data_IF_812506472239
#
_entry.id   IF_812506472239
#
_cell.length_a   1.000
_cell.length_b   1.000
_cell.length_c   1.000
_cell.angle_alpha   90.00
_cell.angle_beta   90.00
_cell.angle_gamma   90.00
#
_symmetry.space_group_name_H-M   'P 1'
#
loop_
_entity.id
_entity.type
_entity.pdbx_description
1 polymer ?
#
# COMPACT_ATOMS: atom_id res chain seq x y z
N UNK A 1 1.21 2.10 -25.10
CA UNK A 1 2.86 2.48 -24.04
C UNK A 1 2.05 2.53 -23.14
N UNK A 2 2.23 1.85 -21.65
CA UNK A 2 2.53 2.44 -20.63
C UNK A 2 2.91 3.17 -20.35
N UNK A 3 2.52 4.57 -19.11
CA UNK A 3 3.22 5.51 -18.66
C UNK A 3 2.85 5.60 -17.29
N UNK A 4 3.11 7.06 -16.46
CA UNK A 4 2.23 7.06 -15.35
C UNK A 4 3.43 6.23 -14.24
N UNK A 5 2.53 6.28 -12.98
CA UNK A 5 3.04 5.17 -12.04
C UNK A 5 2.36 4.28 -11.57
N UNK A 6 2.46 2.94 -10.65
CA UNK A 6 2.07 1.94 -10.16
C UNK A 6 2.56 1.89 -8.79
N UNK A 7 1.80 2.37 -7.76
CA UNK A 7 1.94 2.43 -6.39
C UNK A 7 0.77 2.20 -5.31
N UNK A 8 1.26 2.45 -4.23
CA UNK A 8 -0.33 2.25 -3.14
C UNK A 8 -0.82 3.37 -3.51
N UNK A 9 -0.47 4.52 -3.60
CA UNK A 9 -1.19 5.69 -4.28
C UNK A 9 -2.29 5.60 -4.79
N UNK A 10 -2.22 4.69 -5.72
CA UNK A 10 -3.71 4.37 -6.99
C UNK A 10 -3.66 2.70 -7.54
N UNK A 11 -3.04 1.45 -6.01
CA UNK A 11 -3.16 0.43 -6.16
C UNK A 11 -3.60 0.29 -4.84
N UNK A 12 -4.76 -0.86 -4.94
CA UNK A 12 -5.47 -1.27 -3.77
C UNK A 12 -4.81 -2.88 -3.47
N UNK A 13 -3.93 -2.83 -1.89
CA UNK A 13 -3.41 -3.81 -1.56
C UNK A 13 -3.76 -3.87 -0.17
N UNK A 14 -4.10 -5.58 0.46
CA UNK A 14 -4.88 -5.74 1.41
C UNK A 14 -3.85 -6.72 1.43
N UNK A 15 -3.71 -7.13 2.83
CA UNK A 15 -2.65 -8.64 3.34
C UNK A 15 -3.84 -9.72 2.95
N UNK A 16 -3.42 -10.71 2.39
CA UNK A 16 -3.85 -11.90 2.26
C UNK A 16 -4.62 -12.68 3.51
N UNK A 17 -3.87 -12.35 4.69
CA UNK A 17 -4.43 -13.09 5.72
C UNK A 17 -5.28 -11.69 6.98
N UNK A 18 -4.70 -11.12 7.19
CA UNK A 18 -5.12 -10.05 7.51
C UNK A 18 -6.19 -9.49 7.78
N UNK A 19 -6.51 -8.92 6.14
CA UNK A 19 -6.68 -8.19 5.38
C UNK A 19 -6.88 -6.32 5.62
N UNK A 20 -5.50 -6.74 6.54
CA UNK A 20 -5.35 -4.92 6.88
C UNK A 20 -4.74 -4.47 5.33
N UNK A 21 -4.88 -3.12 5.21
CA UNK A 21 -4.18 -2.23 3.93
C UNK A 21 -3.28 -1.42 3.80
N UNK A 22 -2.61 -2.06 2.89
CA UNK A 22 -1.46 -1.45 3.04
C UNK A 22 -0.93 -0.06 1.53
N UNK A 23 -2.43 0.64 1.65
CA UNK A 23 -2.16 1.44 0.48
C UNK A 23 -2.70 2.80 0.98
N UNK A 24 -3.00 3.81 0.22
CA UNK A 24 -3.15 4.98 0.63
C UNK A 24 -4.58 5.02 1.24
N UNK A 25 -5.26 3.88 1.19
CA UNK A 25 -7.02 4.48 1.92
C UNK A 25 -6.48 4.24 3.40
N UNK A 26 -5.30 3.77 4.11
CA UNK A 26 -4.65 4.19 5.37
C UNK A 26 -5.14 5.65 5.90
N UNK A 27 -4.70 6.18 4.58
CA UNK A 27 -4.76 7.88 5.05
C UNK A 27 -6.29 8.70 4.58
N UNK A 28 -6.89 8.14 4.04
CA UNK A 28 -8.08 8.28 3.19
C UNK A 28 -9.57 7.84 4.01
N UNK A 29 -9.24 6.98 5.17
CA UNK A 29 -9.98 6.67 6.02
C UNK A 29 -9.24 6.71 7.51
N UNK A 30 -8.14 7.54 7.85
CA UNK A 30 -7.72 7.73 9.05
C UNK A 30 -6.96 6.77 9.84
N UNK A 31 -6.89 5.57 8.95
CA UNK A 31 -6.44 3.95 10.15
C UNK A 31 -4.58 4.60 10.39
N UNK A 32 -4.27 5.55 10.11
CA UNK A 32 -2.57 6.10 10.73
C UNK A 32 -1.57 5.26 9.98
N UNK A 33 -0.38 5.27 9.76
CA UNK A 33 0.93 4.25 9.99
C UNK A 33 0.93 4.09 8.14
N UNK A 34 0.71 5.29 7.11
CA UNK A 34 0.51 5.18 6.06
C UNK A 34 2.17 4.77 5.51
N UNK A 35 3.10 5.37 5.87
CA UNK A 35 4.18 5.40 5.69
C UNK A 35 5.27 3.93 6.34
N UNK A 36 4.59 3.32 7.09
CA UNK A 36 4.93 2.20 7.22
C UNK A 36 4.39 0.74 6.84
N UNK A 37 3.02 0.81 6.27
CA UNK A 37 2.62 0.45 5.34
C UNK A 37 3.01 0.03 4.37
N UNK A 38 3.81 1.61 3.44
CA UNK A 38 4.31 1.67 2.54
C UNK A 38 5.72 1.13 1.94
N UNK A 39 6.56 0.91 3.42
CA UNK A 39 7.78 0.18 3.61
C UNK A 39 7.52 -1.20 3.87
N UNK A 40 6.43 -1.69 4.39
CA UNK A 40 6.22 -2.96 4.52
C UNK A 40 5.62 -3.60 3.03
N UNK A 41 4.88 -3.12 2.37
CA UNK A 41 4.48 -3.26 0.84
C UNK A 41 6.13 -3.21 0.02
N UNK A 42 6.78 -2.21 0.32
CA UNK A 42 8.19 -2.54 -0.42
C UNK A 42 9.26 -3.98 0.01
N UNK A 43 9.18 -4.02 1.30
CA UNK A 43 10.21 -5.06 1.70
C UNK A 43 9.25 -6.70 1.09
N UNK A 44 7.87 -6.62 1.09
CA UNK A 44 7.66 -7.51 0.10
C UNK A 44 8.03 -8.32 -1.29
N UNK A 45 7.70 -6.65 -1.70
CA UNK A 45 8.72 -7.05 -3.69
C UNK A 45 9.94 -7.09 -3.58
N UNK A 46 10.69 -6.82 -2.59
CA UNK A 46 12.22 -6.82 -2.69
C UNK A 46 13.16 -7.66 -2.35
N UNK A 47 12.20 -8.67 -1.44
CA UNK A 47 12.42 -9.74 -0.12
C UNK A 47 12.08 -11.51 -1.17
#
# INVERSE_FOLDING_TARGET
LLADEISPDNCRFWDTVTHEKLDKDRFRQDLGGVVEAYKEMLDRLTL
#
